data_IF_507919928368
#
_entry.id   IF_507919928368
#
_cell.length_a   1.000
_cell.length_b   1.000
_cell.length_c   1.000
_cell.angle_alpha   90.00
_cell.angle_beta   90.00
_cell.angle_gamma   90.00
#
_symmetry.space_group_name_H-M   'P 1'
#
loop_
_entity.id
_entity.type
_entity.pdbx_description
1 polymer ?
#
# COMPACT_ATOMS: atom_id res chain seq x y z
N UNK A 1 11.43 0.30 -0.98
CA UNK A 1 10.12 -0.07 -1.07
C UNK A 1 9.74 -0.99 -2.65
N UNK A 2 9.78 0.37 -3.41
CA UNK A 2 9.70 0.21 -5.10
C UNK A 2 10.41 -0.95 -5.71
N UNK A 3 11.98 -1.24 -5.08
CA UNK A 3 12.84 -2.10 -5.52
C UNK A 3 12.49 -3.65 -5.09
N UNK A 4 12.17 -3.40 -4.23
CA UNK A 4 11.64 -4.67 -3.32
C UNK A 4 10.13 -5.56 -4.25
N UNK A 5 9.46 -4.46 -4.19
CA UNK A 5 8.57 -5.11 -4.81
C UNK A 5 7.89 -5.34 -6.19
N UNK A 6 9.26 -5.31 -6.99
CA UNK A 6 10.11 -5.61 -8.02
C UNK A 6 10.62 -7.17 -8.18
N UNK A 7 11.66 -7.38 -6.71
CA UNK A 7 11.33 -8.39 -6.84
C UNK A 7 10.84 -9.73 -6.32
N UNK A 8 9.89 -8.94 -5.61
CA UNK A 8 8.73 -10.33 -5.04
C UNK A 8 7.38 -9.80 -5.84
N UNK A 9 6.65 -9.85 -6.87
CA UNK A 9 5.97 -9.58 -7.56
C UNK A 9 4.50 -10.08 -6.72
N UNK A 10 4.10 -10.93 -6.04
CA UNK A 10 3.03 -11.38 -5.64
C UNK A 10 3.11 -11.16 -3.86
N UNK A 11 4.54 -10.58 -3.90
CA UNK A 11 4.35 -10.59 -2.16
C UNK A 11 3.08 -9.64 -1.96
N UNK A 12 2.25 -9.74 -1.30
CA UNK A 12 1.06 -8.71 -1.12
C UNK A 12 1.25 -8.01 0.20
N UNK A 13 1.85 -8.05 0.93
CA UNK A 13 2.31 -7.41 1.89
C UNK A 13 3.39 -6.33 2.07
N UNK A 14 4.11 -6.78 0.91
CA UNK A 14 5.23 -5.40 0.67
C UNK A 14 4.60 -4.65 -0.61
N UNK A 15 3.72 -4.89 -1.46
CA UNK A 15 2.72 -4.24 -1.89
C UNK A 15 2.26 -2.94 -1.12
N UNK A 16 1.17 -3.63 0.00
CA UNK A 16 0.62 -2.94 0.81
C UNK A 16 1.58 -2.10 1.68
N UNK A 17 3.12 -2.38 2.17
CA UNK A 17 3.39 -1.53 2.84
C UNK A 17 3.63 -0.04 1.43
N UNK A 18 3.82 -0.78 0.30
CA UNK A 18 4.60 0.51 -0.50
C UNK A 18 3.51 1.24 -1.04
N UNK A 19 2.17 0.79 -1.01
CA UNK A 19 0.81 1.54 -1.60
C UNK A 19 0.49 2.53 0.25
N UNK A 20 0.29 2.01 0.88
CA UNK A 20 0.35 3.00 2.50
C UNK A 20 1.17 3.88 2.50
N UNK A 21 2.55 3.69 2.24
CA UNK A 21 3.92 4.88 2.28
C UNK A 21 3.48 5.87 1.16
N UNK A 22 3.13 5.14 -0.32
CA UNK A 22 2.83 6.59 -0.73
C UNK A 22 1.73 7.45 -0.44
N UNK A 23 0.93 7.04 -0.43
CA UNK A 23 -0.59 7.62 0.11
C UNK A 23 -0.25 8.58 1.11
N UNK A 24 0.61 8.16 2.56
CA UNK A 24 1.41 8.80 3.40
C UNK A 24 1.80 10.18 2.84
N UNK A 25 2.68 9.99 1.69
CA UNK A 25 3.72 10.70 1.30
C UNK A 25 2.73 11.63 0.31
N UNK A 26 1.52 11.82 0.30
CA UNK A 26 0.68 12.63 -0.80
C UNK A 26 0.76 12.40 -2.21
N UNK A 27 1.05 11.20 -2.65
CA UNK A 27 1.92 10.16 -3.54
C UNK A 27 0.47 9.60 -3.55
N UNK A 28 -0.88 9.09 -3.99
CA UNK A 28 -2.05 8.69 -3.68
C UNK A 28 -1.96 8.10 -5.20
N UNK A 29 -1.72 8.52 -6.01
CA UNK A 29 -2.07 8.39 -7.81
C UNK A 29 -0.90 7.07 -7.84
N UNK A 30 -0.09 6.91 -7.63
CA UNK A 30 0.86 5.84 -7.13
C UNK A 30 1.02 4.84 -6.49
N UNK A 31 0.49 4.83 -5.74
CA UNK A 31 -0.47 3.73 -4.64
C UNK A 31 -1.50 3.24 -5.29
N UNK A 32 -2.41 3.75 -5.80
CA UNK A 32 -3.40 3.31 -6.80
C UNK A 32 -2.78 1.85 -8.20
N UNK A 33 -1.77 2.73 -8.74
CA UNK A 33 -0.91 2.22 -9.81
C UNK A 33 -0.13 1.02 -9.10
N UNK A 34 0.46 0.70 -7.98
CA UNK A 34 0.91 -0.61 -7.24
C UNK A 34 -0.28 -1.69 -7.05
N UNK A 35 -1.45 -1.28 -7.00
CA UNK A 35 -2.18 -1.85 -6.49
C UNK A 35 -3.08 -2.18 -7.78
N UNK A 36 -2.94 -1.90 -8.70
CA UNK A 36 -3.74 -2.17 -9.97
C UNK A 36 -2.39 -3.45 -11.08
N UNK A 37 -0.97 -3.04 -10.77
CA UNK A 37 -0.43 -3.75 -10.64
C UNK A 37 0.12 -5.58 -10.19
N UNK A 38 -0.08 -5.08 -9.03
CA UNK A 38 -0.47 -6.13 -8.39
C UNK A 38 -1.47 -7.20 -8.62
N UNK A 39 -2.64 -6.29 -8.97
CA UNK A 39 -3.65 -7.33 -9.03
C UNK A 39 -3.80 -7.80 -10.28
N UNK A 40 -3.13 -6.97 -11.68
CA UNK A 40 -3.05 -8.07 -12.65
C UNK A 40 -2.14 -9.04 -12.68
N UNK A 41 -0.94 -8.76 -11.94
CA UNK A 41 0.24 -10.20 -11.74
C UNK A 41 -0.85 -11.57 -11.06
N UNK A 42 -1.07 -10.82 -10.03
CA UNK A 42 -2.01 -11.78 -9.24
C UNK A 42 -2.85 -12.71 -10.45
N UNK A 43 -3.72 -12.23 -11.04
CA UNK A 43 -5.24 -12.38 -11.96
C UNK A 43 -4.20 -13.84 -13.03
N UNK A 44 -3.37 -12.96 -13.44
CA UNK A 44 -2.41 -13.61 -14.23
C UNK A 44 -1.64 -14.93 -14.47
N UNK A 45 -1.36 -14.92 -13.30
CA UNK A 45 -0.12 -15.59 -12.80
C UNK A 45 -0.84 -16.91 -12.18
N UNK A 46 -1.54 -16.62 -11.78
CA UNK A 46 -2.80 -17.31 -9.99
C UNK A 46 -3.93 -17.52 -10.36
N UNK A 47 -4.75 -16.54 -11.28
CA UNK A 47 -6.00 -16.49 -11.13
C UNK A 47 -6.65 -16.18 -9.98
N UNK A 48 -5.84 -15.35 -9.66
CA UNK A 48 -6.63 -14.82 -8.23
C UNK A 48 -6.82 -13.36 -7.72
N UNK A 49 -7.64 -12.93 -6.75
CA UNK A 49 -7.55 -11.93 -6.59
C UNK A 49 -6.90 -11.95 -5.61
N UNK A 50 -6.60 -10.13 -5.22
CA UNK A 50 -6.06 -9.81 -4.15
C UNK A 50 -6.43 -10.06 -2.53
N UNK A 51 -6.02 -9.94 -1.52
CA UNK A 51 -6.84 -10.80 -0.22
C UNK A 51 -7.48 -9.35 0.30
N UNK A 52 -8.75 -9.89 1.00
CA UNK A 52 -8.83 -8.82 1.40
C UNK A 52 -8.60 -7.74 2.18
N UNK A 53 -7.40 -7.89 2.89
CA UNK A 53 -6.75 -6.99 3.54
C UNK A 53 -6.61 -6.00 2.20
N UNK A 54 -6.08 -6.53 1.28
CA UNK A 54 -5.41 -5.14 0.55
C UNK A 54 -6.44 -4.94 -0.13
N UNK A 55 -7.54 -5.04 -0.68
CA UNK A 55 -8.31 -4.75 -0.92
C UNK A 55 -9.24 -3.82 -0.24
N UNK A 56 -9.03 -3.72 0.86
CA UNK A 56 -9.50 -2.94 1.87
C UNK A 56 -8.93 -1.83 2.13
N UNK A 57 -7.70 -1.83 1.84
CA UNK A 57 -6.50 -0.62 1.98
C UNK A 57 -6.59 0.27 0.51
N UNK A 58 -7.16 -0.89 -0.49
CA UNK A 58 -6.88 0.13 -2.06
C UNK A 58 -8.65 0.83 -1.79
N UNK A 59 -9.68 0.69 -1.12
CA UNK A 59 -10.65 1.02 -0.90
C UNK A 59 -10.42 2.40 0.28
N UNK A 60 -9.77 2.40 1.08
CA UNK A 60 -9.53 3.38 2.16
C UNK A 60 -8.75 4.77 1.32
N UNK A 61 -7.69 4.25 0.25
CA UNK A 61 -6.85 5.32 -0.08
C UNK A 61 -8.15 5.83 -1.19
N UNK A 62 -8.78 4.81 -1.76
CA UNK A 62 -9.46 6.00 -2.65
C UNK A 62 -10.51 6.46 -2.09
N UNK A 63 -11.06 6.58 -0.50
CA UNK A 63 -11.59 7.32 0.14
C UNK A 63 -10.77 8.15 0.47
N UNK A 64 -9.59 8.25 0.85
CA UNK A 64 -8.26 9.29 1.56
C UNK A 64 -9.48 9.10 2.85
N UNK A 65 -9.44 7.66 3.12
CA UNK A 65 -9.76 7.46 4.86
C UNK A 65 -8.82 8.50 6.15
N UNK A 66 -8.94 9.38 6.97
CA UNK A 66 -8.16 9.67 7.56
C UNK A 66 -7.55 8.45 8.73
N UNK A 67 -7.70 7.10 9.02
CA UNK A 67 -7.76 6.03 9.21
C UNK A 67 -5.99 5.76 8.53
N UNK A 68 -5.64 5.79 7.69
CA UNK A 68 -4.78 5.40 7.15
C UNK A 68 -3.47 6.51 7.09
N UNK A 69 -3.85 7.64 8.15
CA UNK A 69 -2.59 8.76 8.03
C UNK A 69 -2.11 8.35 9.36
N UNK A 70 -0.72 8.21 9.48
CA UNK A 70 0.06 8.16 10.69
C UNK A 70 -0.44 8.82 12.23
N UNK A 71 -0.90 8.20 13.04
CA UNK A 71 -1.05 8.25 14.51
C UNK A 71 0.29 9.17 14.92
N UNK A 72 0.02 10.43 15.35
CA UNK A 72 0.84 11.25 15.28
C UNK A 72 1.68 10.74 17.06
N UNK A 73 2.94 9.74 16.90
CA UNK A 73 3.46 9.36 17.95
C UNK A 73 3.63 10.24 19.14
N UNK A 74 3.02 10.13 20.09
CA UNK A 74 3.43 10.56 21.86
C UNK A 74 4.76 10.01 21.83
N UNK A 75 5.59 11.27 22.07
CA UNK A 75 7.20 10.80 22.41
C UNK A 75 8.47 11.13 21.61
N UNK A 76 8.20 11.55 20.14
CA UNK A 76 9.08 12.04 19.85
C UNK A 76 9.62 13.24 19.86
N UNK A 77 9.29 14.36 20.92
CA UNK A 77 9.09 15.43 20.92
C UNK A 77 9.89 15.48 22.30
N UNK A 78 11.65 15.04 22.64
CA UNK A 78 12.77 15.25 23.85
C UNK A 78 13.61 14.39 23.79
N UNK A 79 14.46 15.15 22.76
CA UNK A 79 15.78 14.62 23.42
C UNK A 79 17.16 15.49 22.80
N UNK A 80 17.18 16.87 23.34
CA UNK A 80 17.63 17.70 23.49
C UNK A 80 19.13 17.19 23.38
#
# INVERSE_FOLDING_TARGET
>A
LATLTGYHPLHENLHAQCMLALHRSGRRWQALEVYKTLRGRLVEELGLEPSARVRKLHQAILAADPRLDPVPAPGRQAAA
#
